data_IF_689423637306
#
_entry.id   IF_689423637306
#
_cell.length_a   1.000
_cell.length_b   1.000
_cell.length_c   1.000
_cell.angle_alpha   90.00
_cell.angle_beta   90.00
_cell.angle_gamma   90.00
#
_symmetry.space_group_name_H-M   'P 1'
#
loop_
_entity.id
_entity.type
_entity.pdbx_description
1 polymer ?
#
# COMPACT_ATOMS: atom_id res chain seq x y z
N UNK A 1 5.32 50.80 -85.54
CA UNK A 1 5.18 49.96 -86.84
C UNK A 1 5.62 48.72 -87.22
N UNK A 2 5.16 47.51 -87.39
CA UNK A 2 3.37 47.51 -87.95
C UNK A 2 3.28 46.05 -88.38
N UNK A 3 1.90 45.50 -88.19
CA UNK A 3 1.96 44.48 -89.36
C UNK A 3 1.36 43.17 -88.14
N UNK A 4 0.42 42.49 -87.97
CA UNK A 4 -0.73 42.65 -88.71
C UNK A 4 -1.63 41.50 -88.58
N UNK A 5 -2.92 41.53 -88.80
CA UNK A 5 -4.10 40.84 -88.51
C UNK A 5 -4.54 39.19 -88.42
N UNK A 6 -4.78 38.84 -87.59
CA UNK A 6 -5.90 37.50 -87.51
C UNK A 6 -5.85 36.58 -88.36
N UNK A 7 -6.20 35.25 -87.20
CA UNK A 7 -7.19 34.62 -87.46
C UNK A 7 -7.21 33.93 -86.63
N UNK A 8 -9.12 33.63 -86.05
CA UNK A 8 -9.70 32.68 -84.88
C UNK A 8 -9.28 31.31 -84.65
N UNK A 9 -8.92 31.07 -83.54
CA UNK A 9 -9.40 29.58 -83.35
C UNK A 9 -10.09 29.79 -82.59
N UNK A 10 -11.06 28.23 -82.33
CA UNK A 10 -12.28 28.05 -81.80
C UNK A 10 -11.60 26.42 -80.96
N UNK A 11 -12.22 26.32 -79.90
CA UNK A 11 -12.09 24.50 -79.33
C UNK A 11 -11.21 23.85 -79.11
N UNK A 12 -10.65 23.69 -77.61
CA UNK A 12 -11.00 22.24 -77.25
C UNK A 12 -10.74 21.88 -75.64
N UNK A 13 -11.60 21.57 -75.17
CA UNK A 13 -11.69 21.22 -73.26
C UNK A 13 -10.28 20.42 -73.09
N UNK A 14 -9.55 20.53 -71.79
CA UNK A 14 -9.87 19.83 -70.72
C UNK A 14 -9.55 19.97 -69.02
N UNK A 15 -10.37 19.40 -68.70
CA UNK A 15 -10.44 19.54 -66.69
C UNK A 15 -9.86 19.23 -65.66
N UNK A 16 -9.79 20.38 -64.82
CA UNK A 16 -9.10 19.49 -63.58
C UNK A 16 -9.97 20.39 -62.50
N UNK A 17 -10.34 19.77 -61.47
CA UNK A 17 -10.28 19.56 -60.28
C UNK A 17 -11.14 20.53 -59.39
N UNK A 18 -12.37 19.95 -58.75
CA UNK A 18 -13.03 20.86 -57.43
C UNK A 18 -12.74 20.39 -56.23
N UNK A 19 -11.95 20.78 -55.11
CA UNK A 19 -11.32 20.51 -53.78
C UNK A 19 -12.75 20.68 -53.20
N UNK A 20 -13.37 19.89 -52.23
CA UNK A 20 -14.49 20.58 -51.23
C UNK A 20 -14.41 21.09 -50.39
N UNK A 21 -15.23 22.09 -49.92
CA UNK A 21 -15.28 22.89 -48.98
C UNK A 21 -15.71 21.87 -47.86
N UNK A 22 -14.95 21.83 -46.90
CA UNK A 22 -15.29 20.76 -45.18
C UNK A 22 -15.85 21.41 -44.35
N UNK A 23 -17.03 21.52 -44.35
CA UNK A 23 -17.53 21.94 -42.82
C UNK A 23 -16.78 21.51 -41.46
N UNK A 24 -16.69 22.50 -40.17
CA UNK A 24 -15.80 21.87 -39.22
C UNK A 24 -16.87 20.90 -38.04
N UNK A 25 -16.31 19.60 -38.52
CA UNK A 25 -16.91 18.74 -37.58
C UNK A 25 -16.89 18.77 -36.40
N UNK A 26 -18.32 18.90 -35.52
CA UNK A 26 -18.74 18.83 -34.12
C UNK A 26 -17.40 18.10 -33.43
N UNK A 27 -16.58 18.60 -32.38
CA UNK A 27 -15.79 18.03 -31.87
C UNK A 27 -16.32 17.23 -30.60
N UNK A 28 -16.59 15.87 -30.91
CA UNK A 28 -17.19 15.17 -29.40
C UNK A 28 -16.48 15.07 -28.73
N UNK A 29 -16.87 15.88 -27.34
CA UNK A 29 -16.32 15.51 -26.10
C UNK A 29 -15.24 14.53 -25.65
N UNK A 30 -14.18 14.31 -25.49
CA UNK A 30 -13.05 13.70 -24.71
C UNK A 30 -14.41 12.77 -23.81
N UNK A 31 -14.25 11.36 -24.16
CA UNK A 31 -14.59 10.60 -23.91
C UNK A 31 -13.64 10.23 -22.95
N UNK A 32 -14.37 10.27 -21.34
CA UNK A 32 -12.76 9.82 -19.93
C UNK A 32 -12.22 8.71 -20.56
N UNK A 33 -10.95 8.70 -20.47
CA UNK A 33 -10.08 7.81 -21.11
C UNK A 33 -10.53 6.36 -20.19
N UNK A 34 -10.86 4.66 -20.49
CA UNK A 34 -11.22 4.22 -20.11
C UNK A 34 -10.51 3.46 -19.03
N UNK A 35 -9.25 3.48 -18.91
CA UNK A 35 -8.54 3.46 -18.00
C UNK A 35 -8.44 3.60 -16.55
N UNK A 36 -9.17 5.03 -16.41
CA UNK A 36 -9.37 5.81 -15.16
C UNK A 36 -10.79 5.39 -14.57
N UNK A 37 -11.48 4.57 -15.01
CA UNK A 37 -13.11 4.03 -14.79
C UNK A 37 -13.23 3.43 -13.49
N UNK A 38 -11.74 2.25 -13.21
CA UNK A 38 -11.83 1.55 -12.10
C UNK A 38 -11.77 2.78 -10.79
N UNK A 39 -10.68 3.91 -10.77
CA UNK A 39 -9.98 5.08 -10.28
C UNK A 39 -11.25 5.99 -9.29
N UNK A 40 -11.97 6.06 -10.43
CA UNK A 40 -13.09 7.09 -10.70
C UNK A 40 -13.80 6.41 -9.35
N UNK A 41 -14.44 5.11 -10.12
CA UNK A 41 -15.41 3.93 -9.60
C UNK A 41 -15.17 3.63 -7.70
N UNK A 42 -13.99 3.66 -7.56
CA UNK A 42 -12.85 3.18 -6.03
C UNK A 42 -13.17 4.81 -5.41
N UNK A 43 -12.52 5.75 -5.94
CA UNK A 43 -12.82 6.73 -5.16
C UNK A 43 -14.44 7.16 -4.99
N UNK A 44 -15.48 7.24 -5.85
CA UNK A 44 -16.57 7.45 -5.44
C UNK A 44 -17.16 6.41 -4.14
N UNK A 45 -16.94 5.03 -4.37
CA UNK A 45 -17.80 3.83 -3.61
C UNK A 45 -16.27 4.55 -1.94
N UNK A 46 -15.27 4.64 -2.20
CA UNK A 46 -15.20 5.35 -0.78
C UNK A 46 -15.40 5.95 -0.37
N UNK A 47 -15.74 7.02 -1.19
CA UNK A 47 -16.53 8.51 -0.62
C UNK A 47 -17.75 8.15 -0.15
N UNK A 48 -18.53 7.44 -0.70
CA UNK A 48 -19.72 6.68 -0.24
C UNK A 48 -19.81 5.75 0.98
N UNK A 49 -18.68 4.83 1.15
CA UNK A 49 -18.37 4.49 2.54
C UNK A 49 -18.04 5.62 3.97
N UNK A 50 -16.97 6.65 3.43
CA UNK A 50 -17.09 7.53 4.10
C UNK A 50 -18.06 7.94 4.59
N UNK A 51 -19.14 8.07 4.24
CA UNK A 51 -20.10 9.15 4.23
C UNK A 51 -21.40 7.94 5.22
N UNK A 52 -21.07 6.32 5.46
CA UNK A 52 -21.96 5.46 5.56
C UNK A 52 -22.09 5.67 7.40
N UNK A 53 -22.71 5.89 8.50
CA UNK A 53 -22.83 6.27 9.25
C UNK A 53 -22.11 4.64 10.72
N UNK A 54 -22.77 3.25 9.80
CA UNK A 54 -21.99 2.15 10.43
C UNK A 54 -20.65 2.25 10.14
N UNK A 55 -19.88 2.50 8.91
CA UNK A 55 -18.79 2.36 8.82
C UNK A 55 -17.62 3.94 9.38
N UNK A 56 -18.54 4.70 9.82
CA UNK A 56 -17.88 5.57 10.36
C UNK A 56 -17.36 5.55 12.27
N UNK A 57 -18.27 4.91 12.39
CA UNK A 57 -18.76 4.30 13.83
C UNK A 57 -17.42 3.29 14.15
N UNK A 58 -16.91 2.48 13.15
CA UNK A 58 -15.51 1.81 12.58
C UNK A 58 -14.53 2.29 12.28
N UNK A 59 -14.60 3.27 11.82
CA UNK A 59 -13.25 3.83 11.61
C UNK A 59 -12.49 4.74 12.89
N UNK A 60 -13.66 5.79 13.39
CA UNK A 60 -13.49 6.16 15.04
C UNK A 60 -12.81 5.09 16.32
N UNK A 61 -13.03 3.86 15.83
CA UNK A 61 -13.17 2.99 16.89
C UNK A 61 -11.70 2.50 16.42
N UNK A 62 -11.66 2.36 15.37
CA UNK A 62 -10.05 1.91 14.54
C UNK A 62 -8.63 3.31 14.67
N UNK A 63 -9.71 4.44 14.64
CA UNK A 63 -8.74 5.42 15.18
C UNK A 63 -8.33 5.39 16.55
N UNK A 64 -9.20 5.60 17.34
CA UNK A 64 -9.22 5.20 18.92
C UNK A 64 -8.11 3.86 19.44
N UNK A 65 -8.00 3.13 18.51
CA UNK A 65 -6.98 1.88 19.35
C UNK A 65 -5.74 2.16 18.49
N UNK A 66 -5.24 3.06 17.59
CA UNK A 66 -4.34 3.31 17.28
C UNK A 66 -4.15 4.61 17.79
N UNK A 67 -4.64 5.17 18.55
CA UNK A 67 -3.83 6.21 20.01
C UNK A 67 -4.04 5.53 21.38
N UNK A 68 -4.13 4.31 21.53
CA UNK A 68 -4.02 3.75 22.24
C UNK A 68 -5.32 3.46 23.98
N UNK A 69 -6.30 3.89 23.00
CA UNK A 69 -7.72 3.55 23.60
C UNK A 69 -8.67 2.09 23.30
N UNK A 70 -9.21 1.65 24.16
CA UNK A 70 -9.76 0.50 23.98
C UNK A 70 -10.74 0.23 23.68
N UNK A 71 -11.88 -0.32 23.89
CA UNK A 71 -13.38 -0.53 23.48
C UNK A 71 -13.86 -0.20 24.29
N UNK A 72 -15.05 0.01 24.13
CA UNK A 72 -16.03 0.40 25.32
C UNK A 72 -16.92 -1.35 25.28
N UNK A 73 -17.83 -1.43 26.71
CA UNK A 73 -18.70 -2.90 26.65
C UNK A 73 -19.57 -2.64 25.79
N UNK A 74 -19.68 -3.63 25.24
CA UNK A 74 -20.41 -4.30 23.72
C UNK A 74 -20.49 -3.05 22.56
N UNK A 75 -19.51 -2.38 22.76
CA UNK A 75 -18.73 -1.53 20.91
C UNK A 75 -18.31 -2.96 20.26
N UNK A 76 -17.53 -3.59 20.60
CA UNK A 76 -17.16 -4.73 19.38
C UNK A 76 -18.41 -5.44 18.52
N UNK A 77 -19.05 -6.00 20.03
CA UNK A 77 -20.36 -6.40 18.82
C UNK A 77 -20.98 -5.51 17.52
N UNK A 78 -21.50 -4.43 18.13
CA UNK A 78 -21.77 -3.03 17.48
C UNK A 78 -21.28 -3.17 15.72
N UNK A 79 -19.74 -3.30 16.55
CA UNK A 79 -18.88 -2.78 14.98
C UNK A 79 -19.25 -4.51 14.27
N UNK A 80 -18.75 -5.21 15.12
CA UNK A 80 -19.04 -6.88 14.05
C UNK A 80 -20.03 -6.67 12.98
N UNK A 81 -21.37 -6.12 14.20
CA UNK A 81 -22.65 -6.09 13.22
C UNK A 81 -22.66 -5.19 12.47
N UNK A 82 -22.18 -4.08 12.24
CA UNK A 82 -22.10 -2.96 11.31
C UNK A 82 -20.70 -3.73 9.84
N UNK A 83 -19.80 -4.12 10.10
CA UNK A 83 -18.96 -4.59 8.98
C UNK A 83 -19.87 -5.81 8.09
N UNK A 84 -20.71 -6.50 9.04
CA UNK A 84 -21.45 -7.98 8.45
C UNK A 84 -22.55 -7.69 7.64
N UNK A 85 -23.36 -6.14 7.97
CA UNK A 85 -24.09 -5.44 7.16
C UNK A 85 -23.43 -4.99 6.02
N UNK A 86 -22.55 -3.89 6.15
CA UNK A 86 -21.42 -3.49 5.04
C UNK A 86 -20.98 -4.82 4.14
N UNK A 87 -20.62 -5.28 4.33
CA UNK A 87 -20.08 -6.58 4.01
C UNK A 87 -21.29 -7.45 2.67
N UNK A 88 -22.69 -7.00 3.26
CA UNK A 88 -23.52 -7.65 2.27
C UNK A 88 -24.03 -6.55 1.71
N UNK A 89 -23.79 -5.18 1.73
CA UNK A 89 -23.47 -4.57 0.39
C UNK A 89 -22.93 -4.21 -0.47
N UNK A 90 -22.95 -3.57 -1.67
CA UNK A 90 -22.19 -3.12 -2.56
C UNK A 90 -20.90 -2.43 -2.64
N UNK A 91 -20.72 -1.99 -1.36
CA UNK A 91 -19.57 -2.04 -0.21
C UNK A 91 -18.60 -2.69 0.45
N UNK A 92 -19.23 -3.60 0.26
CA UNK A 92 -18.38 -5.02 0.92
C UNK A 92 -17.16 -5.15 0.72
N UNK A 93 -17.01 -5.38 -1.12
CA UNK A 93 -15.48 -5.48 -1.40
C UNK A 93 -14.56 -4.20 -1.63
N UNK A 94 -15.22 -3.22 -0.71
CA UNK A 94 -13.71 -1.68 -0.49
C UNK A 94 -13.53 -1.75 0.62
N UNK A 95 -14.02 -2.88 1.70
CA UNK A 95 -13.62 -3.07 3.50
C UNK A 95 -12.01 -2.74 3.63
N UNK A 96 -11.61 -3.84 2.68
CA UNK A 96 -10.44 -4.61 3.32
C UNK A 96 -9.57 -3.34 2.35
N UNK A 97 -9.60 -2.55 1.10
CA UNK A 97 -8.58 -1.65 0.61
C UNK A 97 -8.69 -0.32 1.28
N UNK A 98 -10.04 -0.26 1.67
CA UNK A 98 -10.13 0.85 2.77
C UNK A 98 -9.07 0.79 4.38
N UNK A 99 -9.40 -0.20 4.52
CA UNK A 99 -8.98 -0.78 6.07
C UNK A 99 -7.15 -0.85 5.64
N UNK A 100 -6.56 -1.20 4.49
CA UNK A 100 -5.32 -1.32 4.47
C UNK A 100 -4.78 0.24 4.18
N UNK A 101 -5.43 0.80 2.92
CA UNK A 101 -4.94 1.88 2.52
C UNK A 101 -5.38 3.50 3.30
N UNK A 102 -6.14 3.24 4.35
CA UNK A 102 -6.60 4.72 4.59
C UNK A 102 -6.45 4.31 6.40
N UNK A 103 -7.00 3.37 6.95
CA UNK A 103 -7.36 3.26 8.47
C UNK A 103 -5.48 2.89 8.73
N UNK A 104 -5.41 1.65 8.27
CA UNK A 104 -3.78 1.21 8.96
C UNK A 104 -2.90 1.84 8.46
N UNK A 105 -2.62 2.38 7.83
CA UNK A 105 -1.62 3.26 6.67
C UNK A 105 -1.68 4.43 7.59
N UNK A 106 -3.04 5.23 8.17
CA UNK A 106 -2.16 6.52 8.73
C UNK A 106 -2.22 6.06 10.37
N UNK A 107 -2.49 4.71 10.86
CA UNK A 107 -1.89 4.52 12.07
C UNK A 107 -0.59 3.70 12.16
N UNK A 108 -0.26 3.32 11.02
CA UNK A 108 1.36 3.28 10.93
C UNK A 108 1.85 4.23 10.77
N UNK A 109 1.60 5.51 10.17
CA UNK A 109 2.34 6.30 9.93
C UNK A 109 2.57 7.42 11.43
N UNK A 110 1.68 7.04 11.92
CA UNK A 110 1.34 7.93 13.56
C UNK A 110 2.68 7.12 14.48
N UNK A 111 2.45 5.67 14.03
CA UNK A 111 3.69 5.17 14.86
C UNK A 111 5.11 5.04 14.09
N UNK A 112 5.41 5.56 13.24
CA UNK A 112 6.41 5.68 12.33
C UNK A 112 7.19 6.81 13.25
N UNK A 113 6.12 7.91 13.12
CA UNK A 113 6.61 9.05 13.51
C UNK A 113 7.18 9.25 14.80
N UNK A 114 6.40 8.92 16.11
CA UNK A 114 6.80 8.64 17.15
C UNK A 114 8.09 8.29 17.22
N UNK A 115 8.53 7.11 16.55
CA UNK A 115 10.07 6.50 16.67
C UNK A 115 11.01 6.93 15.85
N UNK A 116 10.61 8.15 14.65
CA UNK A 116 11.61 9.31 13.94
C UNK A 116 11.90 10.25 15.05
N UNK A 117 10.78 10.32 16.23
CA UNK A 117 11.38 11.60 16.73
C UNK A 117 12.55 11.34 18.22
N UNK A 118 12.74 10.49 17.60
CA UNK A 118 13.83 9.67 18.53
C UNK A 118 15.28 9.60 17.86
N UNK A 119 16.63 9.96 18.37
CA UNK A 119 17.85 9.79 18.17
C UNK A 119 18.48 9.08 19.00
N UNK A 120 19.35 8.13 18.13
CA UNK A 120 20.30 7.25 19.00
C UNK A 120 19.77 6.16 19.03
N UNK A 121 20.46 5.79 20.42
CA UNK A 121 19.83 4.15 21.14
C UNK A 121 18.72 4.02 21.40
N UNK A 122 17.76 5.33 21.93
CA UNK A 122 16.43 5.18 22.33
C UNK A 122 15.43 5.00 21.54
N UNK A 123 16.01 4.88 20.17
CA UNK A 123 14.94 5.16 18.70
C UNK A 123 14.63 3.48 19.00
N UNK A 124 15.50 2.62 19.45
CA UNK A 124 15.21 0.85 19.33
C UNK A 124 14.45 0.59 20.37
N UNK A 125 14.95 1.54 21.67
CA UNK A 125 13.64 1.32 22.89
C UNK A 125 12.28 1.54 22.80
N UNK A 126 12.18 2.83 22.10
CA UNK A 126 11.07 3.34 21.39
C UNK A 126 10.19 2.62 20.48
N UNK A 127 11.41 1.85 19.53
CA UNK A 127 10.64 0.87 18.77
C UNK A 127 10.06 -0.35 19.10
N UNK A 128 10.70 -0.95 20.13
CA UNK A 128 10.15 -2.04 21.00
C UNK A 128 8.98 -1.90 21.60
N UNK A 129 9.06 -0.52 22.42
CA UNK A 129 7.34 -0.47 22.85
C UNK A 129 6.48 -0.35 21.97
N UNK A 130 6.59 0.62 21.22
CA UNK A 130 5.68 0.59 20.25
C UNK A 130 5.36 -0.81 19.54
N UNK A 131 6.46 -1.64 18.87
CA UNK A 131 5.93 -2.98 18.39
C UNK A 131 5.40 -3.87 19.87
N UNK A 132 5.68 -3.94 20.76
CA UNK A 132 5.02 -4.54 22.07
C UNK A 132 3.48 -4.11 21.99
N UNK A 133 3.04 -2.81 22.03
CA UNK A 133 1.68 -2.39 22.02
C UNK A 133 1.08 -2.44 21.22
N UNK A 134 1.65 -2.32 19.83
CA UNK A 134 1.35 -3.05 18.55
C UNK A 134 0.60 -4.31 18.31
N UNK A 135 1.65 -5.29 18.82
CA UNK A 135 1.63 -6.40 18.29
C UNK A 135 0.78 -7.25 19.46
N UNK A 136 0.37 -7.07 21.15
CA UNK A 136 -0.77 -7.49 22.25
C UNK A 136 -1.72 -6.62 22.23
N UNK A 137 -1.96 -5.35 21.69
CA UNK A 137 -3.19 -4.59 21.89
C UNK A 137 -3.58 -4.18 20.68
N UNK A 138 -2.90 -3.35 19.49
CA UNK A 138 -3.59 -3.02 18.60
C UNK A 138 -3.73 -3.95 17.81
N UNK A 139 -3.19 -4.85 17.30
CA UNK A 139 -3.41 -5.46 16.02
C UNK A 139 -4.50 -6.88 16.41
N UNK A 140 -4.43 -7.12 17.66
CA UNK A 140 -5.82 -7.92 18.29
C UNK A 140 -7.47 -7.52 18.49
N UNK A 141 -7.06 -6.28 18.88
CA UNK A 141 -8.37 -5.55 18.38
C UNK A 141 -8.47 -5.27 17.31
N UNK A 142 -8.17 -4.65 16.30
CA UNK A 142 -7.55 -4.84 15.00
C UNK A 142 -8.67 -6.08 14.01
N UNK A 143 -8.06 -7.06 14.56
CA UNK A 143 -8.50 -8.68 14.10
C UNK A 143 -9.85 -8.83 14.85
N UNK A 144 -10.21 -8.66 16.09
CA UNK A 144 -11.21 -8.69 16.34
C UNK A 144 -12.46 -8.13 15.97
N UNK A 145 -12.02 -6.66 15.43
CA UNK A 145 -13.15 -5.54 14.83
C UNK A 145 -13.30 -6.03 13.74
N UNK A 146 -12.46 -6.82 13.20
CA UNK A 146 -12.65 -7.03 11.67
C UNK A 146 -12.51 -8.38 11.01
N UNK A 147 -13.00 -9.26 12.15
CA UNK A 147 -13.51 -10.42 12.11
C UNK A 147 -14.22 -10.66 11.51
N UNK A 148 -15.46 -10.50 10.93
CA UNK A 148 -16.82 -10.70 9.77
C UNK A 148 -15.66 -10.83 8.55
N UNK A 149 -14.78 -10.17 8.22
CA UNK A 149 -14.27 -10.10 6.80
C UNK A 149 -13.11 -11.27 6.87
N UNK A 150 -14.21 -12.23 6.38
CA UNK A 150 -12.97 -13.33 5.94
C UNK A 150 -12.97 -13.98 4.35
N UNK A 151 -12.41 -14.81 3.88
CA UNK A 151 -12.27 -15.47 3.00
C UNK A 151 -11.21 -14.38 1.56
N UNK A 152 -10.78 -13.60 2.41
CA UNK A 152 -10.06 -12.61 1.82
C UNK A 152 -8.63 -13.64 1.21
N UNK A 153 -7.92 -12.83 -0.21
CA UNK A 153 -6.40 -13.46 -0.04
C UNK A 153 -5.44 -13.81 0.56
N UNK A 154 -5.93 -12.14 1.83
CA UNK A 154 -4.91 -12.08 2.95
C UNK A 154 -5.89 -11.55 4.41
N UNK A 155 -5.36 -12.34 5.57
CA UNK A 155 -6.12 -11.87 6.93
C UNK A 155 -5.78 -10.74 7.22
N UNK A 156 -6.26 -9.85 7.86
CA UNK A 156 -6.50 -8.33 8.96
C UNK A 156 -5.00 -8.65 9.39
N UNK A 157 -4.97 -9.76 9.68
CA UNK A 157 -3.44 -10.12 10.85
C UNK A 157 -2.08 -9.56 9.77
N UNK A 158 -2.40 -10.67 8.68
CA UNK A 158 -1.06 -10.44 7.80
C UNK A 158 -1.18 -9.54 6.76
N UNK A 159 -2.04 -8.50 6.32
CA UNK A 159 -2.39 -6.95 6.08
C UNK A 159 -1.58 -6.31 6.93
N UNK A 160 -1.82 -6.02 8.61
CA UNK A 160 -1.41 -5.37 9.41
C UNK A 160 -0.04 -5.60 10.05
N UNK A 161 0.45 -6.87 9.57
CA UNK A 161 2.37 -7.11 9.66
C UNK A 161 2.89 -7.05 8.94
N UNK A 162 2.04 -7.06 7.22
CA UNK A 162 3.07 -6.27 6.33
C UNK A 162 2.85 -4.99 6.24
N UNK A 163 1.93 -4.06 6.40
CA UNK A 163 2.42 -3.04 6.68
C UNK A 163 2.63 -2.41 7.74
N UNK A 164 2.90 -2.78 9.12
CA UNK A 164 4.23 -2.68 9.67
C UNK A 164 5.55 -2.83 9.61
N UNK A 165 5.99 -3.96 9.10
CA UNK A 165 6.87 -4.01 8.44
C UNK A 165 7.24 -2.71 7.03
N UNK A 166 6.38 -2.45 6.25
CA UNK A 166 6.67 -1.77 5.16
C UNK A 166 6.72 -0.19 5.65
N UNK A 167 5.72 0.44 6.38
CA UNK A 167 5.21 1.54 7.05
C UNK A 167 6.12 2.42 8.31
N UNK A 168 6.53 1.34 8.69
CA UNK A 168 7.43 1.42 10.34
C UNK A 168 8.46 0.81 10.14
N UNK A 169 9.06 -0.17 9.99
CA UNK A 169 10.27 -0.94 10.29
C UNK A 169 11.23 -0.63 9.19
N UNK A 170 11.15 -0.51 7.85
CA UNK A 170 11.53 -0.20 6.81
C UNK A 170 11.75 0.88 6.93
N UNK A 171 11.00 1.51 7.16
CA UNK A 171 11.65 3.71 7.28
C UNK A 171 12.68 3.76 8.50
N UNK A 172 12.13 3.01 9.08
CA UNK A 172 13.33 3.53 10.71
C UNK A 172 15.16 3.25 10.22
N UNK A 173 15.48 2.45 9.34
CA UNK A 173 16.55 1.64 8.73
C UNK A 173 16.98 1.11 10.05
N UNK A 174 16.74 -0.16 10.66
CA UNK A 174 17.49 -0.57 11.61
C UNK A 174 19.05 -1.15 11.31
N UNK A 175 19.52 -1.33 9.98
CA UNK A 175 20.56 -1.54 9.39
C UNK A 175 21.89 -0.74 9.50
N UNK A 176 21.33 0.82 10.17
CA UNK A 176 22.01 2.03 10.47
C UNK A 176 22.38 1.79 11.82
N UNK A 177 21.27 1.55 12.54
CA UNK A 177 21.29 1.48 14.18
C UNK A 177 21.79 0.23 14.64
N UNK A 178 21.41 -1.39 14.11
CA UNK A 178 21.91 -2.06 15.09
C UNK A 178 23.44 -2.06 15.12
N UNK A 179 24.68 -1.50 14.78
CA UNK A 179 25.47 -1.97 14.45
C UNK A 179 26.48 -0.74 15.71
N UNK A 180 25.50 0.62 15.60
CA UNK A 180 25.81 1.28 16.53
C UNK A 180 25.46 1.08 17.90
N UNK A 181 24.78 -0.13 18.75
CA UNK A 181 24.14 -0.61 19.73
C UNK A 181 24.90 -1.65 19.84
N UNK A 182 25.84 -0.98 21.80
CA UNK A 182 27.13 -1.82 21.54
C UNK A 182 26.40 -2.92 22.77
N UNK A 183 24.91 -3.00 23.02
CA UNK A 183 24.20 -3.25 24.23
C UNK A 183 23.77 -4.72 23.21
N UNK A 184 23.04 -5.58 24.16
CA UNK A 184 22.56 -6.88 23.31
C UNK A 184 20.45 -6.14 22.98
N UNK A 185 20.44 -6.60 21.73
CA UNK A 185 19.42 -6.92 21.07
C UNK A 185 17.72 -6.45 22.25
N UNK A 186 16.91 -5.52 22.02
CA UNK A 186 16.04 -5.88 23.13
C UNK A 186 15.19 -6.97 22.34
N UNK A 187 14.71 -8.22 23.38
CA UNK A 187 14.17 -9.18 22.62
C UNK A 187 12.99 -9.26 22.07
N UNK A 188 12.10 -7.79 22.06
CA UNK A 188 10.96 -7.72 21.43
C UNK A 188 11.06 -7.33 20.19
N UNK A 189 12.44 -7.07 19.35
CA UNK A 189 12.96 -6.42 18.28
C UNK A 189 13.25 -8.01 17.67
N UNK A 190 13.62 -8.67 18.18
CA UNK A 190 14.11 -10.31 18.08
C UNK A 190 13.02 -11.15 17.69
N UNK A 191 11.64 -10.74 18.58
CA UNK A 191 10.38 -11.12 18.02
C UNK A 191 9.68 -10.67 17.30
N UNK A 192 10.10 -9.13 17.20
CA UNK A 192 9.29 -8.67 15.58
C UNK A 192 9.61 -9.02 14.29
N UNK A 193 11.18 -9.48 14.10
CA UNK A 193 11.80 -9.56 13.06
C UNK A 193 11.23 -10.48 12.53
N UNK A 194 11.24 -11.72 13.58
CA UNK A 194 11.30 -13.42 13.51
C UNK A 194 9.31 -13.32 12.99
N UNK A 195 8.54 -12.44 13.72
CA UNK A 195 7.25 -12.69 12.87
C UNK A 195 7.03 -11.84 11.62
N UNK A 196 7.86 -10.89 11.51
CA UNK A 196 7.84 -10.17 10.12
C UNK A 196 7.66 -11.35 9.13
N UNK A 197 9.18 -11.65 9.77
CA UNK A 197 9.64 -12.72 8.40
C UNK A 197 8.56 -13.57 8.12
N UNK A 198 7.96 -14.19 8.55
CA UNK A 198 6.93 -15.17 8.77
C UNK A 198 5.94 -15.12 7.45
N UNK A 199 5.34 -13.83 7.64
CA UNK A 199 4.39 -13.41 6.65
C UNK A 199 4.99 -12.53 5.05
N UNK A 200 4.17 -13.29 4.05
CA UNK A 200 4.81 -13.10 3.20
C UNK A 200 3.67 -12.57 2.02
N UNK A 201 3.59 -11.76 1.11
CA UNK A 201 2.67 -11.33 0.37
C UNK A 201 2.50 -12.54 -0.97
N UNK A 202 1.44 -12.07 -1.74
CA UNK A 202 0.78 -13.32 -2.25
C UNK A 202 1.42 -12.93 -3.99
N UNK A 203 1.98 -11.87 -4.02
CA UNK A 203 2.64 -11.64 -5.28
C UNK A 203 4.11 -12.11 -5.26
N UNK A 204 4.81 -13.39 -4.34
CA UNK A 204 5.97 -13.19 -4.31
C UNK A 204 7.03 -12.46 -3.11
N UNK A 205 8.25 -12.95 -3.01
CA UNK A 205 9.24 -11.98 -2.25
C UNK A 205 9.53 -10.66 -3.00
N UNK A 206 9.42 -9.77 -2.01
CA UNK A 206 9.66 -7.79 -2.80
C UNK A 206 10.74 -7.48 -2.16
N UNK A 207 11.80 -6.77 -2.45
CA UNK A 207 12.86 -5.99 -2.07
C UNK A 207 12.33 -5.60 -0.62
N UNK A 208 11.38 -4.96 -0.17
CA UNK A 208 11.45 -4.91 1.77
C UNK A 208 11.42 -6.47 1.98
N UNK A 209 10.69 -7.61 1.71
CA UNK A 209 11.61 -8.82 2.49
C UNK A 209 13.06 -9.13 2.21
N UNK A 210 13.48 -8.96 0.96
CA UNK A 210 14.84 -9.47 1.31
C UNK A 210 15.96 -8.29 2.44
N UNK A 211 15.36 -6.83 2.09
CA UNK A 211 15.91 -5.94 3.25
C UNK A 211 15.66 -6.52 4.79
N UNK A 212 14.25 -7.22 4.79
CA UNK A 212 13.95 -8.04 6.02
C UNK A 212 15.05 -9.37 6.52
N UNK A 213 15.11 -9.92 5.92
CA UNK A 213 16.02 -11.22 5.90
C UNK A 213 17.33 -10.81 6.01
N UNK A 214 17.61 -9.68 5.74
CA UNK A 214 19.35 -9.27 5.97
C UNK A 214 19.39 -8.78 7.47
N UNK A 215 18.36 -7.86 7.96
CA UNK A 215 18.34 -7.43 9.15
C UNK A 215 17.70 -8.50 10.11
N UNK A 216 17.36 -9.78 9.94
CA UNK A 216 17.41 -11.05 10.80
C UNK A 216 18.43 -11.82 11.00
N UNK A 217 19.27 -11.96 10.05
CA UNK A 217 20.67 -12.59 9.98
C UNK A 217 21.24 -11.74 11.05
N UNK A 218 21.38 -10.01 10.70
CA UNK A 218 22.37 -9.89 12.20
C UNK A 218 21.72 -10.10 13.08
N UNK A 219 20.34 -10.65 13.76
CA UNK A 219 20.08 -10.48 15.04
C UNK A 219 20.12 -12.10 15.22
N UNK A 220 19.82 -12.87 14.32
CA UNK A 220 19.63 -14.49 14.89
C UNK A 220 20.75 -14.91 14.28
N UNK A 221 21.27 -16.14 15.11
CA UNK A 221 21.94 -17.05 14.60
C UNK A 221 22.20 -18.26 15.38
N UNK A 222 22.24 -19.62 14.63
CA UNK A 222 22.15 -19.62 12.95
C UNK A 222 21.20 -19.25 12.67
N UNK A 223 21.31 -18.24 11.62
CA UNK A 223 20.17 -18.10 10.14
C UNK A 223 20.06 -18.86 9.00
N UNK A 224 18.92 -19.48 8.77
CA UNK A 224 18.42 -20.57 8.06
C UNK A 224 17.68 -19.72 6.73
N UNK A 225 18.56 -18.56 6.08
CA UNK A 225 17.39 -17.85 4.71
C UNK A 225 17.71 -19.16 3.71
N UNK A 226 16.62 -18.33 2.89
CA UNK A 226 16.45 -18.65 1.41
C UNK A 226 17.26 -18.55 0.36
N UNK A 227 17.97 -16.92 1.08
CA UNK A 227 19.37 -16.83 0.39
C UNK A 227 20.85 -17.53 0.44
N UNK A 228 20.82 -18.60 -0.71
CA UNK A 228 21.83 -19.16 -0.69
C UNK A 228 23.08 -18.28 -0.62
N UNK A 229 24.10 -18.44 0.15
CA UNK A 229 25.28 -17.48 -0.09
C UNK A 229 26.12 -18.18 -1.31
N UNK A 230 25.65 -17.31 -2.27
CA UNK A 230 27.04 -17.84 -3.69
C UNK A 230 28.54 -16.71 -3.17
N UNK A 231 28.65 -17.05 -2.18
CA UNK A 231 29.90 -16.58 -1.64
C UNK A 231 30.53 -18.01 -0.49
N UNK A 232 30.52 -18.94 -1.68
CA UNK A 232 31.39 -20.26 -1.01
C UNK A 232 32.63 -19.74 -1.97
N UNK A 233 33.48 -18.50 -1.62
CA UNK A 233 34.88 -18.60 -1.95
C UNK A 233 35.87 -19.61 -1.05
N UNK A 234 35.71 -20.51 -2.49
CA UNK A 234 36.49 -21.78 -1.50
C UNK A 234 37.65 -21.30 -0.95
N UNK A 235 38.21 -21.04 0.45
CA UNK A 235 39.71 -20.82 0.88
C UNK A 235 39.60 -22.01 1.27
N UNK A 236 40.63 -22.98 0.71
CA UNK A 236 41.02 -24.02 1.02
C UNK A 236 42.02 -23.84 2.37
N UNK A 237 41.64 -24.38 3.63
CA UNK A 237 42.46 -24.22 4.27
C UNK A 237 43.04 -26.33 4.55
N UNK A 238 44.51 -25.84 4.06
CA UNK A 238 45.17 -27.42 4.25
C UNK A 238 45.13 -27.20 6.05
N UNK A 239 44.92 -28.12 6.60
CA UNK A 239 46.09 -28.66 7.66
C UNK A 239 44.92 -29.76 7.86
#
# INVERSE_FOLDING_TARGET
>A
MKGGFTIALSFALQSHKMGSFRRPRPRFMSSPVLSDLPRFQAARQAMQLSSNSAWNSVQTAVINVFKGGGLQNNELYTLNENIRRLLKSELGSFITDYFQNQLLAKGLLFMEEKVKLCEGEDRIDVLSEIWDHYFTETLPTLQAIFYPVQGQELTIRQIALLGFRDLVLLKVKLEEILPLVQTKVPASIVQMLLILQSVHEPTGPTEGYLQLEELVKQVVSPFLGLCEDHSSSGSTCLL
#
